data_IF_473561965196
#
_entry.id   IF_473561965196
#
_cell.length_a   1.000
_cell.length_b   1.000
_cell.length_c   1.000
_cell.angle_alpha   90.00
_cell.angle_beta   90.00
_cell.angle_gamma   90.00
#
_symmetry.space_group_name_H-M   'P 1'
#
loop_
_entity.id
_entity.type
_entity.pdbx_description
1 polymer ?
#
# COMPACT_ATOMS: atom_id res chain seq x y z
N UNK A 1 -46.59 27.46 62.15
CA UNK A 1 -47.61 26.12 61.68
C UNK A 1 -48.52 27.06 60.71
N UNK A 2 -48.82 26.48 59.09
CA UNK A 2 -49.14 26.50 58.12
C UNK A 2 -48.47 26.81 56.78
N UNK A 3 -48.97 25.27 56.04
CA UNK A 3 -48.07 25.00 55.19
C UNK A 3 -47.79 26.04 53.61
N UNK A 4 -46.54 25.75 52.84
CA UNK A 4 -46.26 26.69 51.52
C UNK A 4 -47.13 25.82 50.28
N UNK A 5 -47.64 26.66 49.75
CA UNK A 5 -48.48 26.03 48.39
C UNK A 5 -47.36 25.76 47.44
N UNK A 6 -48.37 24.96 46.50
CA UNK A 6 -47.65 24.65 45.62
C UNK A 6 -47.65 25.82 44.02
N UNK A 7 -46.14 25.44 43.48
CA UNK A 7 -46.79 26.47 42.03
C UNK A 7 -47.03 25.62 41.21
N UNK A 8 -48.43 26.17 39.92
CA UNK A 8 -48.88 25.59 39.25
C UNK A 8 -47.51 25.53 38.04
N UNK A 9 -48.16 24.80 37.02
CA UNK A 9 -47.53 24.11 35.58
C UNK A 9 -47.52 24.95 34.67
N UNK A 10 -46.16 25.57 34.40
CA UNK A 10 -44.95 26.43 33.58
C UNK A 10 -45.88 25.84 32.23
N UNK A 11 -46.33 26.68 31.18
CA UNK A 11 -46.81 26.25 30.03
C UNK A 11 -45.88 26.00 28.80
N UNK A 12 -45.79 24.84 28.27
CA UNK A 12 -45.01 24.50 27.54
C UNK A 12 -45.66 24.98 26.05
N UNK A 13 -44.42 25.55 25.44
CA UNK A 13 -44.71 26.39 24.40
C UNK A 13 -44.77 25.22 22.77
N UNK A 14 -46.18 24.80 22.90
CA UNK A 14 -46.07 23.54 21.51
C UNK A 14 -45.65 24.28 19.75
N UNK A 15 -44.19 24.14 19.56
CA UNK A 15 -44.15 24.40 18.23
C UNK A 15 -44.49 22.60 17.80
N UNK A 16 -45.97 22.39 17.12
CA UNK A 16 -46.05 21.27 16.53
C UNK A 16 -45.22 20.91 15.51
N UNK A 17 -44.32 19.88 15.50
CA UNK A 17 -43.89 19.06 14.85
C UNK A 17 -44.64 18.80 13.93
N UNK A 18 -43.88 19.07 12.21
CA UNK A 18 -45.02 18.74 11.88
C UNK A 18 -44.31 16.99 11.01
N UNK A 19 -45.37 16.31 10.47
CA UNK A 19 -44.90 14.58 10.72
C UNK A 19 -43.86 14.24 9.45
N UNK A 20 -42.65 13.83 10.29
CA UNK A 20 -41.71 13.01 9.48
C UNK A 20 -41.91 12.30 8.35
N UNK A 21 -42.37 12.30 6.91
CA UNK A 21 -42.55 11.19 6.04
C UNK A 21 -41.58 10.18 6.53
N UNK A 22 -42.35 8.93 7.13
CA UNK A 22 -41.46 7.68 7.08
C UNK A 22 -40.57 7.36 5.81
N UNK A 23 -39.77 7.76 5.88
CA UNK A 23 -38.38 6.91 4.56
C UNK A 23 -38.69 5.37 4.56
N UNK A 24 -38.73 5.05 3.45
CA UNK A 24 -38.68 3.62 3.52
C UNK A 24 -37.32 2.81 3.66
N UNK A 25 -37.50 1.70 4.45
CA UNK A 25 -36.13 1.32 4.63
C UNK A 25 -35.45 -0.15 3.88
N UNK A 26 -34.30 0.03 3.66
CA UNK A 26 -33.83 -1.08 2.68
C UNK A 26 -32.52 -1.65 3.44
N UNK A 27 -32.17 -3.41 3.19
CA UNK A 27 -31.56 -4.10 3.79
C UNK A 27 -30.08 -3.64 2.48
N UNK A 28 -29.25 -4.56 2.45
CA UNK A 28 -27.60 -4.55 1.97
C UNK A 28 -28.66 -5.74 0.39
N UNK A 29 -28.88 -6.81 1.05
CA UNK A 29 -29.55 -7.55 0.41
C UNK A 29 -30.57 -7.24 -0.67
N UNK A 30 -31.23 -6.57 -0.56
CA UNK A 30 -31.93 -5.55 -1.52
C UNK A 30 -30.92 -4.68 -2.31
N UNK A 31 -30.53 -3.47 -1.72
CA UNK A 31 -29.41 -2.46 -2.15
C UNK A 31 -28.84 -3.25 -3.33
N UNK A 32 -28.08 -4.48 -2.82
CA UNK A 32 -26.67 -5.46 -3.70
C UNK A 32 -27.61 -5.62 -5.12
N UNK A 33 -29.04 -5.73 -5.03
CA UNK A 33 -29.65 -6.37 -6.30
C UNK A 33 -29.28 -5.13 -7.15
N UNK A 34 -29.51 -4.25 -6.78
CA UNK A 34 -29.31 -2.78 -8.04
C UNK A 34 -28.19 -2.39 -8.36
N UNK A 35 -27.20 -2.96 -9.17
CA UNK A 35 -26.27 -3.00 -9.36
C UNK A 35 -25.80 -3.01 -10.76
N UNK A 36 -26.39 -3.26 -11.81
CA UNK A 36 -26.35 -2.85 -13.18
C UNK A 36 -26.67 -1.76 -13.40
N UNK A 37 -26.07 -1.52 -15.36
CA UNK A 37 -26.35 -0.38 -15.62
C UNK A 37 -27.38 0.16 -15.62
N UNK A 38 -28.63 -0.70 -15.97
CA UNK A 38 -29.81 0.01 -16.12
C UNK A 38 -30.80 -0.33 -14.81
N UNK A 39 -30.06 -0.12 -14.01
CA UNK A 39 -30.58 -0.62 -12.10
C UNK A 39 -29.42 -0.53 -11.45
N UNK A 40 -29.55 0.88 -10.83
CA UNK A 40 -28.48 1.28 -10.00
C UNK A 40 -28.60 2.05 -8.71
N UNK A 41 -28.62 1.62 -7.43
CA UNK A 41 -28.49 2.30 -6.51
C UNK A 41 -27.24 2.49 -5.45
N UNK A 42 -27.45 3.73 -4.41
CA UNK A 42 -26.10 3.82 -3.80
C UNK A 42 -26.75 4.44 -2.64
N UNK A 43 -25.82 4.09 -1.80
CA UNK A 43 -25.86 4.49 0.10
C UNK A 43 -24.99 5.55 0.43
N UNK A 44 -25.63 6.39 0.60
CA UNK A 44 -24.85 8.22 0.76
C UNK A 44 -24.95 8.05 2.69
N UNK A 45 -24.39 8.58 2.95
CA UNK A 45 -24.67 8.87 4.29
C UNK A 45 -25.81 8.23 5.35
N UNK A 46 -25.99 6.04 4.85
CA UNK A 46 -26.75 5.88 5.14
C UNK A 46 -28.38 5.93 4.80
N UNK A 47 -28.30 6.96 3.89
CA UNK A 47 -29.39 7.61 3.00
C UNK A 47 -29.60 6.50 1.46
N UNK A 48 -30.24 6.03 0.88
CA UNK A 48 -30.60 5.03 0.16
C UNK A 48 -30.61 5.87 -1.09
N UNK A 49 -30.38 5.90 -2.70
CA UNK A 49 -30.50 7.12 -3.80
C UNK A 49 -30.56 6.10 -5.17
N UNK A 50 -31.65 5.74 -5.65
CA UNK A 50 -31.90 5.59 -6.88
C UNK A 50 -31.26 6.50 -8.42
N UNK A 51 -30.11 6.36 -8.73
CA UNK A 51 -29.32 6.90 -9.47
C UNK A 51 -29.22 6.71 -11.00
N UNK A 52 -30.17 5.41 -11.00
CA UNK A 52 -29.90 5.30 -12.95
C UNK A 52 -30.67 6.07 -14.02
N UNK A 53 -31.30 6.90 -13.61
CA UNK A 53 -31.76 7.76 -14.83
C UNK A 53 -31.08 9.38 -14.61
N UNK A 54 -30.35 9.36 -13.53
CA UNK A 54 -29.26 10.28 -13.31
C UNK A 54 -28.24 10.19 -13.68
N UNK A 55 -27.84 8.79 -13.86
CA UNK A 55 -25.82 8.40 -14.10
C UNK A 55 -25.86 9.04 -15.29
N UNK A 56 -26.40 9.30 -15.99
CA UNK A 56 -26.43 9.85 -17.66
C UNK A 56 -26.03 11.23 -17.55
N UNK A 57 -26.06 11.77 -16.71
CA UNK A 57 -26.15 13.80 -16.46
C UNK A 57 -25.73 14.11 -15.50
N UNK A 58 -24.91 13.36 -14.74
CA UNK A 58 -23.99 13.10 -13.63
C UNK A 58 -22.77 13.51 -14.02
N UNK A 59 -22.12 14.74 -13.55
CA UNK A 59 -20.93 15.55 -13.80
C UNK A 59 -19.98 15.08 -14.27
N UNK A 60 -19.24 14.24 -13.41
CA UNK A 60 -18.26 12.76 -13.43
C UNK A 60 -18.48 11.75 -14.35
N UNK A 61 -19.09 12.03 -14.65
CA UNK A 61 -19.78 10.85 -15.53
C UNK A 61 -20.51 9.26 -15.37
N UNK A 62 -21.21 8.66 -16.22
CA UNK A 62 -21.87 7.33 -15.15
C UNK A 62 -20.98 6.29 -15.29
N UNK A 63 -19.64 5.98 -15.88
CA UNK A 63 -18.67 5.47 -14.66
C UNK A 63 -18.45 5.38 -13.47
N UNK A 64 -18.42 6.23 -13.21
CA UNK A 64 -18.09 6.30 -11.35
C UNK A 64 -19.21 6.11 -10.76
N UNK A 65 -20.78 6.23 -11.60
CA UNK A 65 -21.61 5.73 -10.40
C UNK A 65 -21.60 4.23 -10.50
N UNK A 66 -21.49 3.73 -11.67
CA UNK A 66 -21.63 2.55 -12.49
C UNK A 66 -20.51 1.60 -11.23
N UNK A 67 -19.80 2.41 -10.84
CA UNK A 67 -18.80 1.73 -10.45
C UNK A 67 -18.65 1.04 -8.88
N UNK A 68 -19.76 2.29 -8.12
CA UNK A 68 -20.12 1.95 -6.53
C UNK A 68 -22.04 1.33 -6.59
N UNK A 69 -22.35 1.02 -8.31
CA UNK A 69 -23.70 0.50 -7.49
C UNK A 69 -23.86 -0.58 -6.62
N UNK A 70 -25.07 -0.41 -6.19
CA UNK A 70 -25.14 -1.22 -4.92
C UNK A 70 -24.30 -1.24 -3.86
N UNK A 71 -23.38 -0.27 -3.01
CA UNK A 71 -22.53 -0.08 -2.52
C UNK A 71 -22.88 1.52 -1.37
N UNK A 72 -21.71 1.70 -0.47
CA UNK A 72 -21.71 2.72 0.05
C UNK A 72 -20.50 3.46 -0.33
N UNK A 73 -20.85 4.78 -0.99
CA UNK A 73 -20.57 5.65 -1.31
C UNK A 73 -20.00 6.93 -1.04
N UNK A 74 -20.44 6.79 0.37
CA UNK A 74 -20.00 7.91 1.28
C UNK A 74 -18.83 8.96 1.32
N UNK A 75 -17.93 8.22 1.22
CA UNK A 75 -16.40 8.46 1.56
C UNK A 75 -16.31 8.92 0.23
N UNK A 76 -16.58 8.29 -0.60
CA UNK A 76 -16.05 8.76 -2.40
C UNK A 76 -16.93 10.14 -2.40
N UNK A 77 -18.36 10.20 -2.32
CA UNK A 77 -19.23 11.31 -2.34
C UNK A 77 -18.66 12.66 -1.60
N UNK A 78 -18.27 12.51 -0.30
CA UNK A 78 -17.58 13.84 0.70
C UNK A 78 -16.29 14.12 -0.33
N UNK A 79 -15.27 13.07 -0.32
CA UNK A 79 -14.34 13.59 -1.38
C UNK A 79 -14.25 14.54 -2.74
N UNK A 80 -15.53 14.35 -3.31
CA UNK A 80 -15.59 14.85 -4.66
C UNK A 80 -16.76 16.12 -4.68
N UNK A 81 -17.57 15.63 -3.64
CA UNK A 81 -18.58 17.06 -3.70
C UNK A 81 -18.63 18.14 -2.48
N UNK A 82 -17.43 19.19 -2.71
CA UNK A 82 -17.36 20.28 -1.80
C UNK A 82 -18.13 21.26 -1.43
N UNK A 83 -18.96 21.37 -2.37
CA UNK A 83 -20.08 22.17 -1.98
C UNK A 83 -21.39 21.50 -1.80
N UNK A 84 -21.69 21.06 -0.83
CA UNK A 84 -22.88 20.39 -0.67
C UNK A 84 -23.99 20.82 -0.44
N UNK A 85 -24.13 22.18 -0.08
CA UNK A 85 -25.51 22.70 -0.72
C UNK A 85 -26.28 22.69 -1.91
N UNK A 86 -25.25 22.95 -2.96
CA UNK A 86 -25.63 22.70 -4.59
C UNK A 86 -26.09 21.18 -4.78
N UNK A 87 -25.21 20.34 -4.09
CA UNK A 87 -25.37 18.53 -4.77
C UNK A 87 -26.98 18.47 -3.95
N UNK A 88 -26.83 18.34 -2.62
CA UNK A 88 -28.20 18.09 -1.85
C UNK A 88 -29.55 18.46 -2.80
N UNK A 89 -29.47 20.01 -3.28
CA UNK A 89 -30.82 19.96 -4.79
C UNK A 89 -30.93 18.66 -5.72
N UNK A 90 -29.47 18.35 -6.26
CA UNK A 90 -29.34 17.05 -7.36
C UNK A 90 -29.69 15.57 -6.32
N UNK A 91 -29.44 15.73 -5.16
CA UNK A 91 -29.58 14.56 -4.53
C UNK A 91 -31.07 14.14 -4.05
N UNK A 92 -32.17 14.92 -3.56
CA UNK A 92 -33.31 15.12 -2.92
C UNK A 92 -34.04 14.18 -3.73
N UNK A 93 -34.24 14.65 -5.43
CA UNK A 93 -35.31 13.89 -6.06
C UNK A 93 -34.59 12.53 -6.37
N UNK A 94 -33.75 12.01 -5.96
CA UNK A 94 -32.86 10.91 -6.22
C UNK A 94 -33.41 9.90 -4.72
N UNK A 95 -33.72 10.55 -3.81
CA UNK A 95 -33.41 9.56 -2.44
C UNK A 95 -35.08 8.67 -2.34
N UNK A 96 -34.85 7.39 -2.80
CA UNK A 96 -35.26 6.34 -2.19
C UNK A 96 -36.02 5.68 -1.28
N UNK A 97 -35.16 5.85 0.35
CA UNK A 97 -35.10 5.56 1.55
C UNK A 97 -33.54 5.77 2.57
N UNK A 98 -33.79 4.91 3.62
CA UNK A 98 -32.38 4.88 4.21
C UNK A 98 -32.28 3.71 4.59
N UNK A 99 -31.06 3.09 4.86
CA UNK A 99 -30.42 1.87 5.72
C UNK A 99 -31.32 1.27 6.44
N UNK A 100 -31.48 0.04 6.67
CA UNK A 100 -31.92 -0.53 7.80
C UNK A 100 -31.48 -0.18 8.92
N UNK A 101 -31.83 -0.03 10.07
CA UNK A 101 -30.82 0.72 11.49
C UNK A 101 -29.72 -0.59 12.01
N UNK A 102 -30.14 -2.11 11.66
CA UNK A 102 -29.39 -3.09 12.08
C UNK A 102 -27.80 -2.96 11.11
N UNK A 103 -28.49 -2.73 9.59
CA UNK A 103 -27.28 -2.89 8.51
C UNK A 103 -26.03 -1.91 9.23
N UNK A 104 -24.88 -2.56 8.94
CA UNK A 104 -23.68 -1.56 9.47
C UNK A 104 -23.29 -0.84 8.29
N UNK A 105 -22.90 -0.24 7.83
CA UNK A 105 -22.57 0.44 6.54
C UNK A 105 -21.06 -0.16 6.03
N UNK A 106 -21.38 -1.05 4.74
CA UNK A 106 -20.63 -1.85 4.51
C UNK A 106 -19.38 -0.91 3.48
N UNK A 107 -18.47 -0.98 4.23
CA UNK A 107 -17.20 -0.62 3.09
C UNK A 107 -16.29 -2.02 3.33
N UNK A 108 -16.19 -2.46 1.68
CA UNK A 108 -15.57 -3.35 1.71
C UNK A 108 -13.69 -3.50 1.45
N UNK A 109 -13.25 -3.78 2.46
CA UNK A 109 -11.37 -3.62 2.50
C UNK A 109 -11.01 -2.85 3.77
N UNK A 110 -11.19 -3.25 4.82
CA UNK A 110 -10.65 -2.35 5.98
C UNK A 110 -10.04 -4.05 6.92
N UNK A 111 -8.20 -3.85 7.03
CA UNK A 111 -8.05 -4.98 8.04
C UNK A 111 -7.19 -5.98 7.79
N UNK A 112 -5.85 -5.58 7.34
CA UNK A 112 -4.67 -5.97 7.03
C UNK A 112 -3.47 -5.13 6.28
N UNK A 113 -3.61 -3.78 6.28
CA UNK A 113 -3.12 -2.88 5.41
C UNK A 113 -2.68 -1.94 5.57
N UNK A 114 -2.29 -1.55 6.81
CA UNK A 114 -1.51 -0.37 7.35
C UNK A 114 0.15 -0.33 6.66
N UNK A 115 0.57 -1.37 6.24
CA UNK A 115 1.98 -0.93 5.67
C UNK A 115 1.67 -0.86 4.08
N UNK A 116 0.57 -1.30 3.88
CA UNK A 116 -0.02 -1.05 1.92
C UNK A 116 -0.74 0.36 1.97
N UNK A 117 -1.23 0.80 2.92
CA UNK A 117 -1.99 2.13 3.20
C UNK A 117 -0.84 3.05 3.56
N UNK A 118 0.44 2.93 3.76
CA UNK A 118 1.33 3.64 4.17
C UNK A 118 2.54 4.17 2.36
N UNK A 119 2.39 3.11 1.77
CA UNK A 119 3.00 2.75 1.09
C UNK A 119 2.01 3.95 -0.47
N UNK A 120 0.87 3.83 -0.41
CA UNK A 120 -0.19 4.58 -0.94
C UNK A 120 -0.11 5.94 -0.72
N UNK A 121 -0.45 6.42 0.70
CA UNK A 121 0.03 7.46 1.07
C UNK A 121 1.10 7.91 0.60
N UNK A 122 2.23 7.24 0.58
CA UNK A 122 3.46 7.81 0.19
C UNK A 122 3.63 8.14 -1.02
N UNK A 123 2.64 7.64 -2.03
CA UNK A 123 3.27 8.14 -3.34
C UNK A 123 1.76 8.76 -3.75
N UNK A 124 1.08 9.79 -2.79
CA UNK A 124 -0.13 10.67 -2.92
C UNK A 124 -1.13 10.43 -3.12
N UNK A 125 -1.44 9.15 -3.36
CA UNK A 125 -2.58 8.46 -3.95
C UNK A 125 -3.86 8.14 -3.32
N UNK A 126 -4.09 8.70 -2.45
CA UNK A 126 -5.37 8.49 -0.97
C UNK A 126 -5.64 9.72 -1.09
N UNK A 127 -4.99 11.36 -0.68
CA UNK A 127 -5.86 11.91 -0.85
C UNK A 127 -5.79 12.94 -1.96
N UNK A 128 -6.47 14.21 -2.13
CA UNK A 128 -6.54 15.15 -3.52
C UNK A 128 -5.22 15.83 -2.61
N UNK A 129 -5.13 16.28 -1.79
CA UNK A 129 -4.41 17.41 -0.98
C UNK A 129 -3.20 16.39 -0.47
N UNK A 130 -1.86 17.08 -1.00
CA UNK A 130 -0.38 16.31 -0.46
C UNK A 130 -0.45 16.36 1.35
N UNK A 131 -0.59 17.54 1.47
CA UNK A 131 -0.44 17.54 2.85
C UNK A 131 -0.96 16.16 3.94
N UNK A 132 -2.58 15.80 3.32
CA UNK A 132 -2.87 14.69 4.02
C UNK A 132 -2.36 13.97 3.84
N UNK A 133 -1.91 13.41 3.06
CA UNK A 133 -1.02 12.28 2.54
C UNK A 133 0.12 12.05 3.07
N UNK A 134 1.16 13.00 2.92
CA UNK A 134 2.08 13.24 4.05
C UNK A 134 1.92 13.08 5.22
N UNK A 135 0.79 13.41 6.35
CA UNK A 135 0.54 13.34 7.47
C UNK A 135 -0.11 11.63 7.63
N UNK A 136 -0.34 11.28 6.97
CA UNK A 136 -1.27 9.64 6.72
C UNK A 136 0.05 8.85 6.79
N UNK A 137 0.80 9.33 5.88
CA UNK A 137 2.27 8.40 5.63
C UNK A 137 3.58 8.69 6.72
N UNK A 138 3.34 9.50 7.03
CA UNK A 138 4.05 10.11 8.62
C UNK A 138 3.57 9.46 9.69
N UNK A 139 2.24 9.16 9.74
CA UNK A 139 1.45 8.48 11.32
C UNK A 139 2.04 6.70 11.03
N UNK A 140 1.67 6.35 9.41
CA UNK A 140 1.08 5.38 9.51
C UNK A 140 3.22 4.38 9.50
N UNK A 141 4.18 5.11 8.65
CA UNK A 141 5.40 4.61 9.24
C UNK A 141 6.21 4.88 9.95
N UNK A 142 5.72 5.90 11.04
CA UNK A 142 6.30 6.55 11.69
C UNK A 142 5.89 5.95 13.43
N UNK A 143 4.58 6.15 13.27
CA UNK A 143 4.09 6.13 14.68
C UNK A 143 3.46 4.70 14.51
N UNK A 144 2.99 4.17 13.35
CA UNK A 144 2.41 2.30 13.72
C UNK A 144 4.07 1.26 13.43
N UNK A 145 4.88 2.19 12.52
CA UNK A 145 5.77 0.83 11.98
C UNK A 145 7.06 1.18 13.09
N UNK A 146 7.22 2.29 13.46
CA UNK A 146 8.78 2.69 14.16
C UNK A 146 9.69 3.28 13.12
N UNK A 147 9.46 3.16 11.44
CA UNK A 147 10.44 3.74 10.83
C UNK A 147 9.87 4.75 10.12
N UNK A 148 11.22 5.40 9.27
CA UNK A 148 10.99 6.77 9.03
C UNK A 148 10.61 7.32 8.01
N UNK A 149 9.33 7.58 7.05
CA UNK A 149 8.70 8.18 6.52
C UNK A 149 9.57 8.37 5.01
N UNK A 150 10.27 9.76 5.50
CA UNK A 150 11.07 10.36 4.81
C UNK A 150 12.04 9.53 4.42
N UNK A 151 13.05 8.84 5.32
CA UNK A 151 13.80 8.16 4.30
C UNK A 151 13.12 6.58 3.36
N UNK A 152 12.37 6.41 4.23
CA UNK A 152 11.25 5.38 3.11
C UNK A 152 11.51 6.38 1.50
N UNK A 153 10.39 7.45 1.44
CA UNK A 153 10.13 8.25 0.25
C UNK A 153 11.19 8.16 -0.63
N UNK A 154 12.41 8.66 0.10
CA UNK A 154 13.91 9.58 -0.93
C UNK A 154 14.13 8.18 -1.25
N UNK A 155 14.14 6.60 -0.50
CA UNK A 155 14.55 5.61 -1.50
C UNK A 155 13.77 4.86 -2.47
N UNK A 156 12.15 4.98 -2.12
CA UNK A 156 11.43 4.61 -3.12
C UNK A 156 11.12 5.30 -4.26
N UNK A 157 11.33 6.46 -4.36
CA UNK A 157 11.20 7.77 -5.24
C UNK A 157 12.09 7.76 -5.80
N UNK A 158 14.06 7.23 -5.94
CA UNK A 158 14.86 6.42 -6.49
C UNK A 158 14.53 5.03 -7.06
N UNK A 159 13.86 4.19 -6.31
CA UNK A 159 13.66 3.12 -7.13
C UNK A 159 12.68 3.26 -8.58
N UNK A 160 11.61 3.88 -7.74
CA UNK A 160 10.46 4.33 -9.43
C UNK A 160 11.25 5.01 -10.44
N UNK A 161 12.32 5.87 -10.20
CA UNK A 161 12.86 6.91 -11.26
C UNK A 161 14.04 5.64 -11.78
N UNK A 162 14.39 5.06 -11.59
CA UNK A 162 15.52 4.07 -12.38
C UNK A 162 15.30 2.30 -11.36
N UNK A 163 14.50 1.84 -11.60
CA UNK A 163 13.88 0.39 -11.40
C UNK A 163 14.75 -0.27 -12.20
N UNK A 164 15.78 -1.17 -11.46
CA UNK A 164 16.46 -2.39 -11.73
C UNK A 164 17.55 -1.39 -12.53
N UNK A 165 18.41 -0.52 -12.32
CA UNK A 165 19.42 0.04 -13.15
C UNK A 165 20.40 0.20 -11.97
N UNK A 166 21.46 -0.91 -12.10
CA UNK A 166 22.68 -0.49 -11.32
C UNK A 166 23.39 0.84 -11.83
N UNK A 167 24.25 1.12 -10.58
CA UNK A 167 23.83 1.44 -9.44
C UNK A 167 22.68 2.56 -8.80
N UNK A 168 21.74 2.96 -9.58
CA UNK A 168 20.87 3.76 -9.22
C UNK A 168 20.05 3.12 -8.93
N UNK A 169 19.45 2.21 -8.40
CA UNK A 169 18.28 1.89 -7.78
C UNK A 169 18.56 1.03 -6.29
N UNK A 170 18.67 1.60 -5.47
CA UNK A 170 18.80 1.28 -3.97
C UNK A 170 18.21 0.22 -3.47
N UNK A 171 17.18 -0.38 -4.03
CA UNK A 171 16.41 -1.67 -3.49
C UNK A 171 17.11 -2.70 -4.36
N UNK A 172 18.14 -2.73 -5.44
CA UNK A 172 18.89 -3.77 -6.31
C UNK A 172 20.29 -3.65 -5.84
N UNK A 173 20.73 -2.18 -5.07
CA UNK A 173 22.16 -2.02 -4.94
C UNK A 173 22.13 -2.60 -3.31
N UNK A 174 22.45 -3.52 -3.09
CA UNK A 174 22.53 -4.13 -1.08
C UNK A 174 24.00 -4.43 -0.94
N UNK A 175 24.77 -4.66 -2.11
CA UNK A 175 26.41 -4.75 -1.70
C UNK A 175 27.36 -3.99 -0.90
N UNK A 176 28.24 -4.59 -0.08
CA UNK A 176 28.64 -5.97 -0.12
C UNK A 176 28.15 -7.05 0.71
N UNK A 177 26.78 -6.78 0.75
CA UNK A 177 26.08 -7.39 2.24
C UNK A 177 25.35 -8.86 1.38
N UNK A 178 24.96 -7.96 -0.48
CA UNK A 178 23.69 -8.83 -1.39
C UNK A 178 24.21 -9.06 -2.56
N UNK A 179 24.70 -9.68 -3.12
CA UNK A 179 25.14 -9.85 -4.86
C UNK A 179 24.00 -10.31 -5.40
N UNK A 180 23.55 -8.95 -6.33
CA UNK A 180 21.87 -9.63 -7.01
C UNK A 180 22.84 -9.15 -8.72
N UNK A 181 21.56 -10.13 -9.33
CA UNK A 181 22.02 -9.80 -10.88
C UNK A 181 23.13 -10.76 -11.25
N UNK A 182 23.12 -10.25 -12.67
CA UNK A 182 24.48 -11.32 -13.43
C UNK A 182 25.97 -10.44 -13.49
N UNK A 183 25.80 -9.06 -13.03
CA UNK A 183 26.64 -7.71 -12.90
C UNK A 183 27.74 -8.14 -11.21
N UNK A 184 26.47 -7.81 -10.30
CA UNK A 184 27.05 -7.26 -9.13
C UNK A 184 28.23 -8.44 -8.53
N UNK A 185 27.71 -9.77 -8.66
CA UNK A 185 28.70 -10.83 -8.23
C UNK A 185 30.61 -10.80 -8.68
N UNK A 186 30.03 -10.61 -10.21
CA UNK A 186 31.43 -10.70 -11.00
C UNK A 186 32.52 -9.29 -10.39
N UNK A 187 31.49 -8.21 -10.80
CA UNK A 187 32.01 -6.65 -10.52
C UNK A 187 32.94 -6.66 -9.04
N UNK A 188 31.88 -7.35 -7.79
CA UNK A 188 32.63 -6.96 -6.65
C UNK A 188 33.56 -8.13 -6.26
N UNK A 189 33.54 -9.43 -6.75
CA UNK A 189 34.82 -9.64 -7.19
C UNK A 189 36.19 -9.14 -7.39
N UNK A 190 36.30 -8.82 -8.56
CA UNK A 190 37.11 -7.92 -9.13
C UNK A 190 37.60 -7.16 -8.55
N UNK A 191 37.17 -6.21 -7.91
CA UNK A 191 37.47 -4.97 -6.89
C UNK A 191 37.98 -6.03 -5.70
N UNK A 192 37.43 -7.25 -5.12
CA UNK A 192 38.17 -7.42 -4.08
C UNK A 192 39.66 -7.60 -4.54
N UNK A 193 39.61 -8.75 -5.34
CA UNK A 193 41.03 -8.83 -5.77
C UNK A 193 41.80 -8.00 -6.20
N UNK A 194 41.72 -7.01 -6.89
CA UNK A 194 42.54 -5.62 -6.52
C UNK A 194 42.55 -5.12 -5.64
N UNK A 195 41.54 -5.40 -4.64
CA UNK A 195 41.96 -4.65 -3.22
C UNK A 195 42.75 -5.41 -2.22
N UNK A 196 43.49 -6.99 -2.90
CA UNK A 196 44.42 -7.97 -2.12
C UNK A 196 43.16 -8.32 -0.70
N UNK A 197 42.22 -8.57 -0.71
CA UNK A 197 41.14 -8.49 0.26
C UNK A 197 41.08 -10.08 0.43
N UNK A 198 41.53 -10.46 1.34
CA UNK A 198 41.49 -11.86 1.50
C UNK A 198 39.96 -12.51 1.86
N UNK A 199 39.49 -14.25 0.91
CA UNK A 199 38.14 -13.52 0.44
C UNK A 199 37.40 -14.64 1.12
N UNK A 200 38.01 -15.33 2.47
CA UNK A 200 36.87 -16.42 3.51
C UNK A 200 35.65 -15.41 4.40
N UNK A 201 36.29 -14.32 4.44
CA UNK A 201 35.24 -13.12 5.26
C UNK A 201 33.85 -13.18 4.48
N UNK A 202 33.94 -14.07 3.78
CA UNK A 202 32.48 -13.65 2.77
C UNK A 202 31.86 -15.62 2.71
N UNK A 203 32.37 -16.43 2.57
CA UNK A 203 32.05 -17.62 3.25
C UNK A 203 30.93 -17.60 4.57
N UNK A 204 31.06 -16.89 5.07
CA UNK A 204 29.50 -16.53 5.92
C UNK A 204 28.10 -15.93 5.41
N UNK A 205 28.14 -15.69 4.40
CA UNK A 205 27.20 -15.31 3.83
C UNK A 205 26.48 -16.85 3.05
N UNK A 206 27.08 -17.93 3.02
CA UNK A 206 26.21 -19.35 3.26
C UNK A 206 25.11 -19.67 3.82
N UNK A 207 25.91 -19.14 5.42
CA UNK A 207 25.03 -19.53 6.68
C UNK A 207 24.10 -18.79 7.41
N UNK A 208 24.21 -17.51 6.41
CA UNK A 208 22.97 -16.42 6.75
C UNK A 208 22.21 -17.33 6.11
N UNK A 209 22.04 -17.55 5.25
CA UNK A 209 20.77 -17.48 4.06
C UNK A 209 19.95 -18.48 4.27
N UNK A 210 19.02 -19.01 5.18
CA UNK A 210 17.99 -19.71 5.83
C UNK A 210 17.33 -18.44 6.70
N UNK A 211 18.24 -17.58 7.56
CA UNK A 211 17.78 -16.91 8.61
C UNK A 211 18.29 -15.27 8.42
N UNK A 212 18.47 -14.90 7.59
CA UNK A 212 18.78 -13.58 7.27
C UNK A 212 18.13 -12.62 6.74
N UNK A 213 16.81 -13.54 5.62
CA UNK A 213 15.69 -13.08 5.05
C UNK A 213 14.67 -12.64 6.13
N UNK A 214 14.90 -13.44 7.31
CA UNK A 214 13.52 -12.57 8.04
C UNK A 214 13.99 -11.98 9.54
N UNK A 215 15.50 -11.46 9.70
CA UNK A 215 16.24 -10.56 10.25
C UNK A 215 16.95 -9.28 9.82
N UNK A 216 16.80 -9.21 8.33
CA UNK A 216 18.04 -8.18 7.65
C UNK A 216 17.54 -6.98 7.42
N UNK A 217 16.03 -6.64 7.24
CA UNK A 217 15.55 -5.63 6.81
C UNK A 217 16.19 -4.48 8.15
N UNK A 218 16.34 -4.79 9.59
CA UNK A 218 16.50 -4.22 10.57
C UNK A 218 18.21 -4.22 10.29
N UNK A 219 18.78 -5.41 10.53
CA UNK A 219 20.62 -5.00 10.55
C UNK A 219 20.85 -4.20 9.21
N UNK A 220 20.38 -4.01 8.07
CA UNK A 220 20.47 -2.65 7.04
C UNK A 220 20.14 -1.61 7.67
N UNK A 221 19.61 -1.13 8.76
CA UNK A 221 19.81 0.02 9.44
C UNK A 221 20.59 -0.25 10.23
N UNK A 222 21.58 -0.69 10.43
CA UNK A 222 22.88 -0.85 11.47
C UNK A 222 23.90 -0.27 10.56
N UNK A 223 24.14 -0.87 9.38
CA UNK A 223 25.08 -0.54 8.43
C UNK A 223 24.81 0.40 7.33
N UNK A 224 23.43 0.85 7.56
CA UNK A 224 22.95 2.48 7.30
C UNK A 224 23.06 3.31 8.02
N UNK A 225 23.67 3.03 9.63
CA UNK A 225 23.89 3.78 10.05
C UNK A 225 24.26 5.42 9.81
N UNK A 226 25.24 5.39 8.95
CA UNK A 226 25.67 6.40 8.22
C UNK A 226 24.52 7.67 7.20
N UNK A 227 23.15 6.83 6.35
CA UNK A 227 22.60 7.41 6.02
C UNK A 227 21.28 7.69 6.68
N UNK A 228 20.59 6.49 7.73
CA UNK A 228 20.02 7.15 8.57
C UNK A 228 20.25 8.45 10.04
N UNK A 229 20.99 9.24 9.56
CA UNK A 229 21.25 9.87 10.61
C UNK A 229 21.36 11.64 9.45
N UNK A 230 21.47 11.27 8.19
CA UNK A 230 21.42 12.76 7.36
C UNK A 230 19.89 12.95 7.12
N UNK A 231 19.16 11.24 6.84
CA UNK A 231 17.39 11.57 6.69
C UNK A 231 16.62 12.08 7.77
N UNK A 232 17.16 11.82 8.83
CA UNK A 232 16.18 12.08 10.28
C UNK A 232 15.90 13.24 10.46
N UNK A 233 14.95 14.19 10.21
CA UNK A 233 14.58 15.38 10.83
C UNK A 233 14.07 15.16 12.19
N UNK A 234 14.23 15.68 13.18
CA UNK A 234 14.02 15.58 14.34
C UNK A 234 12.36 15.62 14.73
N UNK A 235 11.45 15.96 13.64
CA UNK A 235 10.38 15.42 13.88
C UNK A 235 9.98 13.95 13.37
N UNK A 236 10.75 13.58 12.41
CA UNK A 236 10.73 12.00 12.14
C UNK A 236 11.11 10.89 13.39
N UNK A 237 12.51 11.72 14.33
CA UNK A 237 12.85 10.77 15.41
C UNK A 237 11.78 11.10 16.43
N UNK A 238 10.63 12.36 16.88
CA UNK A 238 10.08 12.33 17.45
C UNK A 238 8.62 11.36 17.62
N UNK A 239 8.48 11.20 15.86
CA UNK A 239 7.52 10.25 15.99
C UNK A 239 7.50 8.58 15.67
N UNK A 240 8.98 8.79 15.39
CA UNK A 240 9.51 6.96 15.30
C UNK A 240 9.75 7.01 17.35
N UNK A 241 10.13 7.65 18.27
CA UNK A 241 9.98 7.56 19.16
C UNK A 241 8.79 7.03 19.82
N UNK A 242 7.63 7.84 18.74
CA UNK A 242 6.43 7.36 19.97
C UNK A 242 5.74 5.91 19.54
N UNK A 243 6.12 5.50 18.64
CA UNK A 243 5.84 3.99 18.42
C UNK A 243 6.58 3.42 19.51
N UNK A 244 7.69 3.46 19.56
CA UNK A 244 8.63 2.75 20.74
C UNK A 244 7.85 2.83 22.31
N UNK A 245 8.03 4.22 22.48
CA UNK A 245 6.96 4.67 23.77
C UNK A 245 6.07 3.94 23.74
N UNK A 246 5.43 3.88 22.44
CA UNK A 246 3.54 3.16 23.45
C UNK A 246 3.87 1.82 23.31
N UNK A 247 4.87 0.80 22.40
CA UNK A 247 4.90 -0.37 22.32
C UNK A 247 5.75 -0.77 24.04
N UNK A 248 6.73 0.11 24.54
CA UNK A 248 6.75 -0.16 25.66
C UNK A 248 5.81 -0.23 27.00
N UNK A 249 5.08 1.20 26.95
CA UNK A 249 3.85 1.01 27.34
C UNK A 249 2.49 0.60 27.71
N UNK A 250 2.18 -0.20 26.62
CA UNK A 250 1.46 -1.68 25.96
C UNK A 250 2.02 -2.19 26.33
N UNK A 251 3.02 -2.96 25.98
CA UNK A 251 3.53 -4.70 26.61
C UNK A 251 4.51 -4.20 27.84
N UNK A 252 5.34 -3.61 27.90
CA UNK A 252 6.26 -3.26 28.97
C UNK A 252 5.54 -4.06 30.60
N UNK A 253 3.79 -4.13 30.86
CA UNK A 253 3.69 -4.19 32.09
C UNK A 253 3.41 -5.96 31.91
N UNK A 254 3.61 -6.38 30.88
CA UNK A 254 3.19 -7.97 30.67
C UNK A 254 4.22 -8.64 30.76
N UNK A 255 5.60 -8.10 29.51
CA UNK A 255 6.36 -8.92 29.03
C UNK A 255 7.92 -8.61 29.66
N UNK A 256 7.99 -7.31 30.82
CA UNK A 256 8.97 -6.83 31.47
C UNK A 256 9.97 -6.05 29.95
N UNK A 257 11.13 -5.54 30.28
CA UNK A 257 11.79 -4.76 29.61
C UNK A 257 12.06 -5.48 28.60
N UNK A 258 12.77 -7.13 28.74
CA UNK A 258 13.54 -8.13 27.99
C UNK A 258 12.40 -8.72 27.09
N UNK A 259 11.15 -9.01 27.64
CA UNK A 259 10.21 -9.91 26.83
C UNK A 259 9.50 -8.86 26.18
N UNK A 260 9.24 -7.57 26.30
CA UNK A 260 8.80 -6.60 25.51
C UNK A 260 9.86 -6.46 24.14
N UNK A 261 11.02 -6.49 23.92
CA UNK A 261 12.17 -6.80 23.06
C UNK A 261 12.49 -7.87 22.35
N UNK A 262 11.45 -8.53 23.19
CA UNK A 262 11.76 -10.07 22.19
C UNK A 262 11.14 -10.52 21.56
N UNK A 263 9.41 -9.69 21.77
CA UNK A 263 8.01 -9.75 21.08
C UNK A 263 8.51 -8.71 20.15
N UNK A 264 8.76 -7.68 20.15
CA UNK A 264 9.32 -6.52 19.08
C UNK A 264 10.04 -7.05 17.91
N UNK A 265 11.26 -7.95 18.13
CA UNK A 265 11.83 -8.76 17.31
C UNK A 265 11.17 -9.82 16.79
N UNK A 266 10.67 -11.18 17.52
CA UNK A 266 9.39 -11.84 16.92
C UNK A 266 8.65 -10.96 16.16
N UNK A 267 7.77 -10.31 16.31
CA UNK A 267 6.78 -9.34 15.39
C UNK A 267 7.79 -9.43 13.60
N UNK A 268 8.95 -8.78 14.10
CA UNK A 268 9.59 -8.10 13.30
C UNK A 268 10.18 -9.09 12.05
N UNK A 269 10.89 -10.58 13.06
CA UNK A 269 11.27 -11.49 12.13
C UNK A 269 9.87 -12.33 11.32
N UNK A 270 8.87 -12.22 12.24
CA UNK A 270 7.76 -12.47 11.14
C UNK A 270 7.35 -11.98 9.60
N UNK A 271 7.47 -10.50 10.28
CA UNK A 271 6.91 -9.41 9.16
C UNK A 271 8.11 -9.43 8.05
N UNK A 272 8.98 -9.30 8.15
CA UNK A 272 10.37 -9.14 7.39
C UNK A 272 10.40 -9.93 5.96
N UNK A 273 10.29 -11.50 6.31
CA UNK A 273 10.39 -12.24 4.95
C UNK A 273 9.24 -12.08 4.35
N UNK A 274 7.76 -11.94 4.68
CA UNK A 274 6.49 -11.53 3.83
C UNK A 274 6.82 -10.30 3.08
N UNK A 275 7.18 -9.16 3.60
CA UNK A 275 7.26 -7.81 2.78
C UNK A 275 8.48 -8.24 1.92
N UNK A 276 9.44 -8.73 2.43
CA UNK A 276 10.78 -9.40 1.34
C UNK A 276 10.04 -10.01 0.26
N UNK A 277 9.68 -11.06 0.31
CA UNK A 277 9.23 -11.49 -0.66
C UNK A 277 7.82 -10.89 -1.70
N UNK A 278 6.83 -10.39 -0.99
CA UNK A 278 6.03 -9.47 -1.77
C UNK A 278 7.12 -8.20 -2.98
N UNK A 279 7.53 -7.50 -2.22
CA UNK A 279 8.11 -6.71 -2.91
C UNK A 279 9.53 -7.10 -3.99
N UNK A 280 9.53 -8.22 -3.49
CA UNK A 280 10.85 -8.27 -4.32
C UNK A 280 10.51 -9.43 -5.36
N UNK A 281 9.40 -10.15 -5.39
CA UNK A 281 9.31 -11.50 -6.20
C UNK A 281 8.69 -11.10 -7.77
N UNK A 282 8.86 -9.43 -7.97
CA UNK A 282 8.30 -8.54 -9.43
C UNK A 282 9.90 -7.92 -9.61
N UNK A 283 10.99 -8.09 -8.69
CA UNK A 283 11.95 -7.29 -9.30
C UNK A 283 13.14 -8.10 -9.46
N UNK A 284 13.96 -9.00 -8.04
CA UNK A 284 15.28 -9.89 -8.67
C UNK A 284 14.97 -11.03 -9.35
N UNK A 285 14.07 -10.99 -9.59
CA UNK A 285 14.00 -12.10 -11.29
C UNK A 285 14.27 -11.50 -12.25
N UNK A 286 14.08 -10.33 -12.56
CA UNK A 286 14.09 -9.12 -13.72
C UNK A 286 15.08 -8.70 -14.03
N UNK A 287 15.69 -8.39 -15.21
CA UNK A 287 16.13 -7.84 -15.96
C UNK A 287 17.01 -6.92 -15.17
N UNK A 288 18.18 -6.74 -14.81
CA UNK A 288 19.15 -5.82 -14.04
C UNK A 288 19.74 -5.14 -15.04
N UNK A 289 19.96 -3.83 -15.15
CA UNK A 289 20.75 -3.16 -16.30
C UNK A 289 21.52 -2.10 -15.86
N UNK A 290 22.63 -1.87 -16.66
CA UNK A 290 23.56 -0.72 -16.41
C UNK A 290 22.88 0.81 -16.90
N UNK A 291 21.95 1.06 -17.33
CA UNK A 291 20.97 2.17 -18.46
C UNK A 291 21.65 2.38 -19.72
N UNK A 292 20.48 1.30 -20.85
CA UNK A 292 20.73 0.87 -21.89
C UNK A 292 19.98 2.22 -22.77
N UNK A 293 19.73 3.04 -22.39
CA UNK A 293 19.37 4.52 -22.89
C UNK A 293 18.08 4.08 -23.75
N UNK A 294 16.99 3.09 -23.07
CA UNK A 294 15.37 2.86 -23.50
C UNK A 294 14.92 3.83 -22.86
N UNK A 295 13.95 4.60 -23.72
CA UNK A 295 12.63 5.20 -22.85
C UNK A 295 12.18 4.51 -21.62
N UNK A 296 11.37 5.38 -21.22
CA UNK A 296 11.23 5.36 -19.37
C UNK A 296 10.03 3.96 -19.44
N UNK A 297 9.29 4.33 -20.26
CA UNK A 297 7.99 2.39 -19.91
C UNK A 297 8.58 1.75 -20.41
N UNK A 298 9.24 1.40 -21.44
CA UNK A 298 9.89 -0.06 -21.60
C UNK A 298 10.97 -0.46 -20.82
N UNK A 299 11.35 0.83 -20.41
CA UNK A 299 12.26 0.58 -19.01
C UNK A 299 12.05 0.06 -18.05
N UNK A 300 10.41 0.79 -17.08
CA UNK A 300 9.42 -0.05 -16.07
C UNK A 300 9.03 -1.37 -16.52
N UNK A 301 8.38 -1.86 -17.46
CA UNK A 301 7.61 -3.05 -17.82
C UNK A 301 8.98 -4.26 -18.06
N UNK A 302 10.18 -3.96 -18.35
CA UNK A 302 11.22 -4.89 -18.55
C UNK A 302 11.78 -5.15 -17.23
N UNK A 303 11.84 -4.44 -16.68
CA UNK A 303 12.42 -4.28 -14.88
C UNK A 303 11.04 -5.29 -14.00
N UNK A 304 10.48 -5.01 -14.40
CA UNK A 304 9.36 -5.21 -13.25
C UNK A 304 8.15 -6.54 -14.08
N UNK A 305 7.85 -7.10 -13.41
CA UNK A 305 6.23 -8.36 -13.35
C UNK A 305 5.52 -8.25 -12.70
N UNK A 306 4.46 -8.73 -13.31
CA UNK A 306 3.37 -9.04 -11.97
C UNK A 306 3.32 -10.41 -11.94
N UNK A 307 2.50 -10.26 -10.58
CA UNK A 307 1.81 -12.37 -10.28
C UNK A 307 0.09 -11.70 -10.80
N UNK A 308 -0.25 -12.73 -11.04
CA UNK A 308 -1.72 -13.53 -11.67
C UNK A 308 -2.74 -12.43 -10.64
N UNK A 309 -3.81 -12.02 -10.75
CA UNK A 309 -5.00 -11.74 -9.90
C UNK A 309 -5.64 -12.47 -9.69
N UNK A 310 -5.87 -12.37 -7.95
CA UNK A 310 -7.43 -13.50 -7.52
C UNK A 310 -7.33 -12.33 -6.67
N UNK A 311 -8.35 -12.99 -5.61
CA UNK A 311 -8.88 -11.88 -4.24
C UNK A 311 -7.70 -12.03 -3.07
N UNK A 312 -6.85 -13.36 -3.20
CA UNK A 312 -5.65 -13.84 -2.35
C UNK A 312 -4.92 -12.89 -2.45
N UNK A 313 -4.31 -12.91 -3.66
CA UNK A 313 -3.22 -11.97 -3.99
C UNK A 313 -3.13 -10.97 -4.01
N UNK A 314 -4.62 -10.28 -4.19
CA UNK A 314 -4.89 -8.44 -4.43
C UNK A 314 -4.58 -8.38 -3.04
N UNK A 315 -5.39 -9.27 -1.97
CA UNK A 315 -5.42 -8.96 -0.95
C UNK A 315 -3.69 -9.36 0.02
N UNK A 316 -2.93 -10.37 -0.03
CA UNK A 316 -2.10 -10.79 0.09
C UNK A 316 -0.63 -9.86 0.30
N UNK A 317 -0.77 -9.27 -1.03
CA UNK A 317 0.36 -8.67 -1.57
C UNK A 317 -0.01 -6.95 -1.37
N UNK A 318 -1.32 -7.04 -0.96
CA UNK A 318 -1.81 -5.15 -1.38
C UNK A 318 -1.66 -4.96 -2.17
N UNK A 319 -2.16 -5.19 -3.28
CA UNK A 319 -2.27 -5.36 -5.15
C UNK A 319 -0.40 -5.16 -5.70
N UNK A 320 0.61 -5.24 -4.77
CA UNK A 320 1.62 -5.19 -5.30
C UNK A 320 2.32 -6.75 -6.47
N UNK A 321 0.99 -7.31 -6.85
CA UNK A 321 0.88 -7.83 -7.73
C UNK A 321 0.63 -7.30 -9.27
N UNK A 322 0.36 -5.84 -9.01
CA UNK A 322 -0.14 -5.13 -10.13
C UNK A 322 1.63 -4.11 -10.34
N UNK A 323 2.35 -4.74 -10.33
CA UNK A 323 4.09 -3.87 -10.53
C UNK A 323 4.39 -3.27 -11.65
N UNK A 324 3.92 -3.43 -12.66
CA UNK A 324 4.36 -3.10 -14.12
C UNK A 324 3.34 -1.27 -13.69
N UNK A 325 1.83 -1.87 -13.58
CA UNK A 325 1.06 -0.70 -13.53
C UNK A 325 1.33 0.15 -12.77
N UNK A 326 2.04 -0.50 -11.09
CA UNK A 326 2.15 0.42 -10.30
C UNK A 326 3.72 1.12 -10.50
N UNK A 327 4.23 0.74 -11.07
CA UNK A 327 5.60 1.28 -11.56
C UNK A 327 5.29 2.56 -12.93
N UNK A 328 4.15 2.18 -13.43
CA UNK A 328 3.46 3.08 -14.96
C UNK A 328 3.07 4.18 -14.38
N UNK A 329 2.32 4.02 -13.27
CA UNK A 329 0.81 5.39 -12.43
C UNK A 329 1.26 4.57 -11.01
N UNK A 330 1.87 5.49 -10.28
CA UNK A 330 2.60 5.51 -9.12
C UNK A 330 1.66 6.18 -7.73
N UNK A 331 0.92 7.02 -8.73
CA UNK A 331 -0.35 7.97 -7.77
C UNK A 331 -1.12 7.53 -7.52
N UNK A 332 -1.95 6.09 -8.71
CA UNK A 332 -3.18 5.99 -9.40
C UNK A 332 -3.08 4.91 -7.53
N UNK A 333 -4.80 5.17 -7.42
CA UNK A 333 -4.75 4.06 -6.00
C UNK A 333 -4.63 2.55 -6.43
N UNK A 334 -4.42 1.70 -5.41
CA UNK A 334 -3.74 0.27 -5.93
C UNK A 334 -5.01 -0.39 -6.33
N UNK A 335 -6.30 -0.07 -5.73
CA UNK A 335 -7.06 -1.01 -6.68
C UNK A 335 -7.91 -0.93 -7.63
N UNK A 336 -7.35 -0.08 -8.40
CA UNK A 336 -7.66 0.47 -9.89
C UNK A 336 -6.61 -0.19 -10.79
N UNK A 337 -5.68 -0.69 -10.45
CA UNK A 337 -4.40 -1.43 -11.27
C UNK A 337 -4.93 -2.37 -12.04
N UNK A 338 -5.90 -3.91 -11.57
CA UNK A 338 -6.66 -4.18 -12.42
C UNK A 338 -7.34 -4.12 -13.94
N UNK A 339 -7.89 -2.48 -13.19
CA UNK A 339 -8.95 -2.33 -14.40
C UNK A 339 -7.76 -1.60 -15.82
N UNK A 340 -6.24 -1.22 -15.42
CA UNK A 340 -5.46 -0.72 -16.52
C UNK A 340 -4.47 -1.82 -16.64
N UNK A 341 -4.59 -2.69 -16.06
CA UNK A 341 -3.50 -3.74 -16.39
C UNK A 341 -4.12 -4.38 -18.20
N UNK A 342 -4.99 -4.74 -18.25
CA UNK A 342 -5.13 -5.02 -19.87
C UNK A 342 -5.12 -3.81 -21.08
N UNK A 343 -4.89 -2.84 -20.36
CA UNK A 343 -4.65 -1.75 -21.82
C UNK A 343 -3.75 -1.38 -21.78
N UNK A 344 -2.54 -1.55 -20.62
CA UNK A 344 -0.90 -2.08 -20.44
C UNK A 344 -0.75 -2.84 -21.28
N UNK A 345 -1.11 -4.61 -21.09
CA UNK A 345 -0.89 -5.76 -22.07
C UNK A 345 -0.95 -5.53 -23.17
N UNK A 346 -2.04 -5.22 -23.69
CA UNK A 346 -2.30 -4.72 -25.26
C UNK A 346 -1.10 -3.38 -26.01
N UNK A 347 -1.19 -2.48 -24.95
CA UNK A 347 0.02 -1.58 -25.48
C UNK A 347 1.52 -2.19 -25.60
N UNK A 348 1.66 -3.04 -24.47
CA UNK A 348 3.18 -3.89 -24.62
C UNK A 348 3.07 -4.29 -25.82
N UNK A 349 1.82 -5.17 -26.15
CA UNK A 349 1.81 -6.39 -27.16
C UNK A 349 2.05 -5.47 -28.43
N UNK A 350 1.54 -4.18 -29.19
CA UNK A 350 1.43 -3.04 -29.72
C UNK A 350 2.39 -2.93 -30.11
N UNK A 351 3.80 -2.63 -28.96
CA UNK A 351 5.29 -2.12 -29.03
C UNK A 351 6.09 -3.39 -29.20
N UNK A 352 5.86 -4.81 -29.03
CA UNK A 352 6.59 -5.77 -29.13
C UNK A 352 7.76 -5.82 -27.39
N UNK A 353 6.80 -5.05 -26.59
CA UNK A 353 7.21 -4.77 -25.55
C UNK A 353 6.47 -6.37 -24.29
N UNK A 354 7.44 -7.25 -23.31
CA UNK A 354 7.26 -8.74 -22.71
C UNK A 354 6.98 -8.01 -21.97
N UNK A 355 5.43 -8.43 -21.50
CA UNK A 355 4.23 -8.18 -20.59
C UNK A 355 4.46 -9.02 -19.72
N UNK A 356 4.87 -9.18 -18.68
CA UNK A 356 5.55 -10.34 -17.82
C UNK A 356 4.18 -10.97 -16.60
N UNK A 357 3.70 -11.86 -16.40
CA UNK A 357 2.12 -12.34 -15.93
C UNK A 357 2.81 -13.67 -15.27
N UNK A 358 2.75 -14.14 -14.17
CA UNK A 358 2.82 -15.38 -13.38
C UNK A 358 2.60 -15.85 -12.41
N UNK A 359 2.09 -16.80 -12.29
CA UNK A 359 1.90 -17.51 -10.43
C UNK A 359 2.52 -16.76 -9.74
N UNK A 360 2.09 -16.59 -8.36
CA UNK A 360 2.83 -15.96 -6.98
C UNK A 360 3.53 -17.28 -6.72
N UNK A 361 3.49 -18.44 -6.95
CA UNK A 361 4.06 -19.75 -5.90
C UNK A 361 5.49 -19.68 -6.82
N UNK A 362 5.46 -19.52 -8.33
CA UNK A 362 6.48 -19.19 -9.43
C UNK A 362 7.22 -18.39 -8.96
N UNK A 363 6.77 -16.95 -8.69
CA UNK A 363 7.44 -16.04 -8.83
C UNK A 363 8.23 -15.95 -7.44
N UNK A 364 7.99 -16.57 -6.40
CA UNK A 364 8.43 -17.15 -4.93
C UNK A 364 9.60 -17.63 -4.98
N UNK A 365 9.64 -18.79 -6.44
CA UNK A 365 10.64 -20.11 -6.72
C UNK A 365 11.62 -19.13 -7.58
N UNK A 366 10.90 -17.84 -8.15
CA UNK A 366 12.00 -17.52 -9.05
C UNK A 366 13.23 -16.31 -7.83
N UNK A 367 13.02 -16.26 -7.08
CA UNK A 367 13.67 -15.41 -6.40
C UNK A 367 14.51 -16.10 -5.86
N UNK A 368 14.53 -17.47 -5.16
CA UNK A 368 15.48 -18.63 -4.91
C UNK A 368 16.28 -19.03 -6.30
N UNK A 369 16.01 -18.89 -7.28
CA UNK A 369 16.83 -19.56 -8.19
C UNK A 369 17.35 -18.39 -8.96
N UNK A 370 17.37 -17.04 -8.95
CA UNK A 370 17.95 -15.65 -8.87
C UNK A 370 19.01 -16.23 -7.97
N UNK A 371 18.79 -15.88 -6.68
CA UNK A 371 19.80 -15.91 -5.67
C UNK A 371 21.01 -17.10 -6.07
N UNK A 372 19.85 -18.17 -6.54
CA UNK A 372 21.00 -19.35 -6.48
C UNK A 372 22.21 -19.28 -7.78
N UNK A 373 21.65 -18.63 -8.78
CA UNK A 373 22.77 -18.10 -10.09
C UNK A 373 23.52 -16.84 -9.55
N UNK A 374 22.76 -15.85 -8.73
CA UNK A 374 24.40 -15.17 -8.35
C UNK A 374 25.34 -15.89 -7.53
N UNK A 375 24.74 -16.33 -6.73
CA UNK A 375 25.75 -17.44 -5.80
C UNK A 375 26.86 -17.96 -6.65
N UNK A 376 26.31 -18.73 -7.50
CA UNK A 376 27.29 -19.54 -8.52
C UNK A 376 28.29 -18.69 -9.94
N UNK A 377 27.65 -17.64 -10.03
CA UNK A 377 28.71 -16.78 -10.68
C UNK A 377 29.40 -15.94 -9.79
N UNK A 378 29.56 -15.65 -8.69
CA UNK A 378 29.92 -14.78 -7.59
C UNK A 378 31.66 -16.76 -7.04
N UNK A 379 30.90 -17.54 -7.07
CA UNK A 379 31.88 -18.78 -6.51
C UNK A 379 32.47 -19.22 -8.03
N UNK A 380 32.45 -19.06 -9.16
CA UNK A 380 32.65 -19.03 -10.53
C UNK A 380 33.74 -18.07 -10.38
N UNK A 381 33.72 -16.89 -10.30
CA UNK A 381 34.03 -15.42 -10.64
C UNK A 381 35.75 -16.03 -9.30
N UNK A 382 35.63 -16.42 -8.36
CA UNK A 382 36.19 -16.64 -7.26
C UNK A 382 37.27 -17.91 -7.61
N UNK A 383 36.79 -19.14 -8.06
CA UNK A 383 37.52 -20.23 -8.49
C UNK A 383 38.31 -19.95 -9.39
N UNK A 384 38.08 -19.20 -11.04
CA UNK A 384 38.30 -18.63 -12.15
C UNK A 384 40.10 -17.81 -12.08
N UNK A 385 39.68 -17.16 -10.84
CA UNK A 385 40.77 -16.09 -10.58
C UNK A 385 41.93 -16.96 -8.87
#
# INVERSE_FOLDING_TARGET
ILPMAEPGPQEANGKQEVPRKSLNTYTWQEIQRHNQQADQWLVINRKVYDVTDWAGRHPGGRRILTHYAGEDATDVFRAVHLELDVVQLYLKPLLIGELAPGEPSQERHKNAQSGFLQHDAGHLSIFKKSKWNHLLHKFLMCHLKGLSGNWWNYRHFQHHVKTNIYPKDPDINMGPLFLLGDLQPVKVHLEMLAAEKCSWKWFLQRLTFGLTLAGSKEEMKLCSGHLTFKCFSLQDIAWVSSFYIRHFITFGPFYGIFGTLLLMYLVKFLESPWIAYVTQMSHIPMQMSTEENRDWLSTQVLATCNIEQSFFNDWFTGHLNFQIEHHLFPTMPRHNYHKVAPLVRSLCAKHGLQYVNKPMLTAFGDIVRALKKSAALWKDAYYET
#
